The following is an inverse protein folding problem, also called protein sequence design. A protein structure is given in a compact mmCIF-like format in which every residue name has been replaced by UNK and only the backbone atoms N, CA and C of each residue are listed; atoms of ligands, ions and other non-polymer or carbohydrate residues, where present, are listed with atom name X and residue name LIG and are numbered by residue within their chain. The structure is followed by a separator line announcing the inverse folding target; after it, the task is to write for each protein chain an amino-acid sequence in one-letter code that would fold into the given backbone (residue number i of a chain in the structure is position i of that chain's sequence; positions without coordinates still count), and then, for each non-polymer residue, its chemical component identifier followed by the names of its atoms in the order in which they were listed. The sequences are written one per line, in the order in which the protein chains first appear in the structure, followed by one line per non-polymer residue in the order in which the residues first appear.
data_IF_703790216084
#
_entry.id   IF_703790216084
#
_cell.length_a   1.000
_cell.length_b   1.000
_cell.length_c   1.000
_cell.angle_alpha   90.00
_cell.angle_beta   90.00
_cell.angle_gamma   90.00
#
_symmetry.space_group_name_H-M   'P 1'
#
loop_
_entity.id
_entity.type
_entity.pdbx_description
1 polymer ?
#
# COMPACT_ATOMS: atom_id res chain seq x y z
N UNK A 1 -15.27 4.33 -3.36
CA UNK A 1 -16.06 4.36 -3.28
C UNK A 1 -17.30 4.26 -4.15
N UNK A 2 -18.48 3.70 -4.41
CA UNK A 2 -19.35 3.34 -5.55
C UNK A 2 -20.63 5.09 -5.35
N UNK A 3 -20.85 5.71 -6.85
CA UNK A 3 -21.65 6.51 -7.23
C UNK A 3 -22.07 6.17 -8.48
N UNK A 4 -23.59 6.50 -9.01
CA UNK A 4 -24.10 6.32 -9.98
C UNK A 4 -24.20 5.00 -10.48
N UNK A 5 -23.90 3.85 -9.57
CA UNK A 5 -23.80 2.18 -9.54
C UNK A 5 -22.31 2.02 -10.06
N UNK A 6 -21.34 2.70 -10.03
CA UNK A 6 -20.22 2.76 -10.57
C UNK A 6 -18.99 3.03 -9.21
N UNK A 7 -18.13 1.80 -9.66
CA UNK A 7 -16.90 1.80 -8.32
C UNK A 7 -16.09 2.96 -9.11
N UNK A 8 -15.75 4.25 -7.83
CA UNK A 8 -15.07 5.03 -8.14
C UNK A 8 -13.63 5.46 -6.81
N UNK A 9 -12.90 5.99 -6.80
CA UNK A 9 -11.35 6.02 -6.79
C UNK A 9 -10.97 7.51 -6.46
N UNK A 10 -10.24 8.21 -5.83
CA UNK A 10 -9.71 9.36 -5.63
C UNK A 10 -8.32 8.95 -5.25
N UNK A 11 -7.22 9.80 -5.74
CA UNK A 11 -6.15 9.38 -5.78
C UNK A 11 -5.32 10.73 -5.91
N UNK A 12 -4.46 11.42 -4.90
CA UNK A 12 -3.63 12.04 -5.49
C UNK A 12 -1.86 12.10 -5.36
N UNK A 13 -1.59 12.43 -6.57
CA UNK A 13 0.07 12.36 -6.94
C UNK A 13 0.52 13.69 -6.11
N UNK A 14 2.18 13.86 -5.82
CA UNK A 14 2.61 14.53 -5.06
C UNK A 14 3.01 15.74 -6.26
N UNK A 15 3.20 15.51 -7.60
CA UNK A 15 3.11 16.33 -8.48
C UNK A 15 1.81 16.49 -9.58
N UNK A 16 1.64 17.02 -9.77
CA UNK A 16 0.69 17.45 -11.01
C UNK A 16 1.08 17.36 -12.48
N UNK A 17 2.11 17.61 -12.69
CA UNK A 17 2.22 16.49 -13.91
C UNK A 17 2.73 15.32 -14.21
N UNK A 18 3.04 14.62 -13.17
CA UNK A 18 2.78 13.42 -13.05
C UNK A 18 1.01 12.82 -12.96
N UNK A 19 0.27 13.32 -12.22
CA UNK A 19 -0.91 13.18 -12.87
C UNK A 19 -1.51 13.61 -13.94
N UNK A 20 -1.60 14.58 -15.16
CA UNK A 20 -1.41 14.83 -16.18
C UNK A 20 -0.87 13.95 -16.97
N UNK A 21 0.30 13.49 -16.87
CA UNK A 21 0.78 12.53 -17.69
C UNK A 21 -0.14 11.18 -17.84
N UNK A 22 -0.12 10.72 -16.04
CA UNK A 22 -1.29 9.20 -15.74
C UNK A 22 -2.49 9.43 -16.65
N UNK A 23 -2.98 10.34 -16.77
CA UNK A 23 -4.34 10.57 -17.35
C UNK A 23 -4.18 10.42 -18.87
N UNK A 24 -3.05 11.12 -19.65
CA UNK A 24 -2.85 11.29 -20.63
C UNK A 24 -2.75 9.58 -20.70
N UNK A 25 -2.45 8.97 -20.19
CA UNK A 25 -1.82 7.24 -20.80
C UNK A 25 -2.61 6.11 -20.10
N UNK A 26 -3.13 6.43 -19.22
CA UNK A 26 -4.02 5.72 -18.79
C UNK A 26 -5.47 5.46 -18.69
N UNK A 27 -6.23 6.82 -19.13
CA UNK A 27 -7.79 7.20 -19.43
C UNK A 27 -8.01 6.05 -20.87
N UNK A 28 -9.35 5.36 -20.77
CA UNK A 28 -9.72 4.62 -21.48
C UNK A 28 -8.78 3.06 -21.65
N UNK A 29 -8.25 3.27 -20.83
CA UNK A 29 -7.20 1.45 -21.11
C UNK A 29 -8.06 0.52 -19.72
N UNK A 30 -7.74 -0.38 -20.40
CA UNK A 30 -8.12 -1.54 -19.08
C UNK A 30 -7.16 -2.28 -18.30
N UNK A 31 -7.60 -2.57 -16.79
CA UNK A 31 -6.76 -2.69 -15.98
C UNK A 31 -6.04 -4.40 -16.21
N UNK A 32 -7.24 -5.15 -16.67
CA UNK A 32 -7.29 -6.54 -17.12
C UNK A 32 -7.71 -6.56 -18.69
N UNK A 33 -7.02 -7.92 -19.32
CA UNK A 33 -7.77 -7.55 -20.63
C UNK A 33 -9.30 -8.13 -20.58
N UNK A 34 -9.62 -7.53 -21.60
CA UNK A 34 -11.05 -6.82 -22.29
C UNK A 34 -11.79 -6.21 -20.79
N UNK A 35 -11.49 -6.04 -19.55
CA UNK A 35 -12.33 -5.83 -18.44
C UNK A 35 -11.84 -4.63 -17.81
N UNK A 36 -12.33 -3.55 -16.53
CA UNK A 36 -11.82 -2.81 -16.13
C UNK A 36 -11.59 -1.68 -16.63
N UNK A 37 -12.32 -0.89 -17.55
CA UNK A 37 -11.84 0.16 -18.02
C UNK A 37 -11.71 1.48 -17.14
N UNK A 38 -10.34 2.25 -17.77
CA UNK A 38 -10.23 3.54 -16.81
C UNK A 38 -11.09 4.78 -17.40
N UNK A 39 -11.76 5.67 -16.55
CA UNK A 39 -12.35 6.57 -16.93
C UNK A 39 -11.25 7.89 -15.52
N UNK A 40 -10.81 8.76 -16.33
CA UNK A 40 -9.70 9.56 -15.23
C UNK A 40 -10.02 11.06 -15.59
N UNK A 41 -10.52 11.31 -14.23
CA UNK A 41 -11.19 12.95 -14.32
C UNK A 41 -10.10 13.55 -13.15
N UNK A 42 -10.18 14.90 -13.78
CA UNK A 42 -9.50 15.99 -12.65
C UNK A 42 -10.38 16.24 -11.76
N UNK A 43 -10.13 15.83 -10.42
CA UNK A 43 -11.11 16.40 -9.16
C UNK A 43 -11.73 17.87 -8.77
N UNK A 44 -11.90 18.29 -8.54
CA UNK A 44 -12.06 19.60 -7.98
C UNK A 44 -11.44 19.81 -6.60
N UNK A 45 -11.11 18.61 -5.93
CA UNK A 45 -9.97 18.57 -4.53
C UNK A 45 -8.97 18.76 -4.57
N UNK A 46 -8.44 20.02 -3.95
CA UNK A 46 -6.53 20.21 -3.90
C UNK A 46 -6.24 18.85 -3.14
N UNK A 47 -7.24 18.65 -1.69
CA UNK A 47 -6.13 17.60 -1.12
C UNK A 47 -7.03 16.94 -0.90
N UNK A 48 -6.72 15.23 -0.52
CA UNK A 48 -7.25 14.49 -0.04
C UNK A 48 -7.16 14.10 1.31
N UNK A 49 -8.14 14.21 2.05
CA UNK A 49 -8.09 13.41 3.37
C UNK A 49 -8.12 12.39 3.97
N UNK A 50 -6.80 11.58 4.15
CA UNK A 50 -6.91 10.08 4.78
C UNK A 50 -7.00 9.64 6.37
N UNK A 51 -7.80 9.10 6.81
CA UNK A 51 -8.19 9.12 8.53
C UNK A 51 -7.55 7.48 8.99
N UNK A 52 -7.40 6.51 7.89
CA UNK A 52 -7.01 5.44 7.90
C UNK A 52 -6.40 4.82 6.81
N UNK A 53 -5.53 3.84 7.35
CA UNK A 53 -5.23 2.83 5.80
C UNK A 53 -5.38 1.60 5.92
N UNK A 54 -6.48 1.41 5.36
CA UNK A 54 -6.70 0.33 4.83
C UNK A 54 -7.31 -0.06 3.80
N UNK A 55 -8.16 -0.71 3.12
CA UNK A 55 -8.43 -1.68 1.95
C UNK A 55 -9.86 -0.33 1.29
N UNK A 56 -10.32 0.73 1.96
CA UNK A 56 -10.58 1.54 0.95
C UNK A 56 -10.06 3.03 1.39
N UNK A 57 -8.71 3.04 2.36
CA UNK A 57 -8.33 4.76 1.99
C UNK A 57 -7.00 4.16 2.17
N UNK A 58 -5.75 4.93 1.93
CA UNK A 58 -4.34 4.60 2.09
C UNK A 58 -3.62 6.04 1.53
N UNK A 59 -2.53 6.12 2.92
CA UNK A 59 -2.09 7.91 2.71
C UNK A 59 -0.22 6.80 3.00
N UNK A 60 0.31 6.96 1.86
CA UNK A 60 1.42 6.64 1.51
C UNK A 60 3.09 7.45 2.26
N UNK A 61 2.32 8.58 2.98
CA UNK A 61 3.30 9.68 3.31
C UNK A 61 3.26 9.52 4.96
N UNK A 62 2.26 8.70 5.55
CA UNK A 62 1.92 8.49 7.18
C UNK A 62 1.32 7.52 7.29
N UNK A 63 2.31 6.20 7.22
CA UNK A 63 2.33 4.90 7.52
C UNK A 63 2.08 4.77 9.25
N UNK A 64 2.12 5.74 9.76
CA UNK A 64 1.80 5.85 11.10
C UNK A 64 -0.03 5.61 11.73
N UNK A 65 -0.80 5.89 10.49
CA UNK A 65 -1.99 5.88 10.81
C UNK A 65 -3.14 4.48 10.95
N UNK A 66 -3.85 4.86 11.84
CA UNK A 66 -4.42 3.56 11.85
C UNK A 66 -4.98 3.28 10.94
N UNK A 67 -5.61 1.50 11.33
CA UNK A 67 -6.45 0.78 10.43
C UNK A 67 -7.57 0.92 10.09
N UNK A 68 -8.00 0.87 11.21
CA UNK A 68 -9.39 1.76 11.57
C UNK A 68 -10.03 1.75 13.13
N UNK A 69 -10.70 1.99 13.87
CA UNK A 69 -11.66 2.11 15.03
C UNK A 69 -11.80 0.73 15.78
N UNK A 70 -10.76 0.66 16.20
CA UNK A 70 -10.51 -1.26 16.66
C UNK A 70 -9.49 -1.68 16.59
N UNK A 71 -8.28 -1.40 16.02
CA UNK A 71 -7.30 -1.60 16.79
C UNK A 71 -6.26 -0.77 17.32
N UNK A 72 -6.32 -1.23 18.79
CA UNK A 72 -5.67 -0.24 19.76
C UNK A 72 -4.14 -0.41 18.68
N UNK A 73 -3.53 1.24 19.06
CA UNK A 73 -2.02 0.89 18.52
C UNK A 73 -1.13 0.26 18.99
N UNK A 74 -0.42 -0.51 17.95
CA UNK A 74 0.04 -1.59 18.27
C UNK A 74 1.80 -1.02 18.47
N UNK A 75 1.86 -0.41 20.16
CA UNK A 75 2.67 -0.04 20.55
C UNK A 75 4.12 -0.43 19.64
N UNK A 76 5.02 0.27 19.76
CA UNK A 76 6.08 0.33 18.57
C UNK A 76 7.42 -0.82 19.19
N UNK A 77 6.93 -1.23 20.40
CA UNK A 77 8.07 -2.53 20.59
C UNK A 77 7.33 -3.62 20.41
N UNK A 78 6.00 -3.92 19.96
CA UNK A 78 5.59 -5.45 19.19
C UNK A 78 5.68 -4.76 17.71
N UNK A 79 5.56 -4.00 17.09
CA UNK A 79 6.01 -3.81 15.71
C UNK A 79 7.51 -4.39 15.29
N UNK A 80 8.07 -4.21 15.97
CA UNK A 80 9.77 -4.28 16.06
C UNK A 80 9.93 -5.80 16.54
N UNK A 81 9.20 -6.36 17.01
CA UNK A 81 8.75 -7.95 17.94
C UNK A 81 8.73 -9.10 16.14
N UNK A 82 7.55 -8.41 15.79
CA UNK A 82 7.67 -9.18 14.16
C UNK A 82 8.20 -9.33 13.18
N UNK A 83 9.20 -8.29 12.76
CA UNK A 83 10.17 -8.00 11.72
C UNK A 83 10.93 -9.02 12.21
N UNK A 84 11.51 -9.02 13.80
CA UNK A 84 13.07 -10.16 13.85
C UNK A 84 12.45 -11.43 13.47
N UNK A 85 11.18 -12.25 13.53
CA UNK A 85 11.20 -13.24 13.13
C UNK A 85 11.16 -14.12 11.81
N UNK A 86 10.99 -13.15 10.88
CA UNK A 86 11.09 -13.66 9.78
C UNK A 86 12.79 -13.76 9.00
N UNK A 87 13.64 -13.75 10.04
CA UNK A 87 15.38 -14.19 10.18
C UNK A 87 15.65 -15.16 10.70
N UNK A 88 14.84 -16.32 10.16
CA UNK A 88 15.30 -17.63 10.08
C UNK A 88 15.74 -18.83 9.33
N UNK A 89 15.98 -18.22 8.45
CA UNK A 89 16.67 -19.15 7.30
C UNK A 89 17.75 -18.75 7.13
N UNK A 90 18.81 -18.20 8.08
CA UNK A 90 20.50 -18.23 8.40
C UNK A 90 20.62 -19.45 9.30
N UNK A 91 21.09 -20.66 7.77
CA UNK A 91 21.72 -21.76 8.44
C UNK A 91 23.25 -21.24 8.59
N UNK A 92 23.88 -20.87 9.56
CA UNK A 92 25.55 -20.99 9.78
C UNK A 92 25.71 -22.51 9.47
N UNK A 93 26.67 -22.90 8.71
CA UNK A 93 27.11 -24.00 8.14
C UNK A 93 28.52 -24.23 9.05
N UNK A 94 28.67 -24.85 9.89
CA UNK A 94 29.58 -25.31 10.98
C UNK A 94 30.55 -26.06 11.01
N UNK A 95 31.68 -25.96 10.49
CA UNK A 95 32.48 -27.04 9.80
C UNK A 95 32.72 -28.46 11.38
N UNK A 96 32.77 -29.38 10.86
CA UNK A 96 33.46 -30.69 11.24
C UNK A 96 34.39 -30.49 11.61
N UNK A 97 35.06 -31.00 12.57
CA UNK A 97 36.90 -31.30 12.91
C UNK A 97 36.36 -32.87 14.00
N UNK A 98 37.16 -33.96 13.76
CA UNK A 98 37.74 -34.07 14.79
C UNK A 98 37.18 -35.66 14.92
N UNK A 99 38.18 -36.70 14.89
CA UNK A 99 37.78 -37.97 15.34
C UNK A 99 38.19 -38.47 16.69
N UNK A 100 37.77 -40.07 16.91
CA UNK A 100 38.56 -40.78 18.19
C UNK A 100 37.80 -40.05 19.48
N UNK A 101 37.42 -41.41 20.16
CA UNK A 101 37.49 -42.58 20.82
C UNK A 101 36.46 -43.81 20.81
#
# INVERSE_FOLDING_TARGET
FTKNNQFQALLQYGDPVNAQQAKLALDGQNIYNACCTLRIDFSKLVNLNVKYNNDKSRDYTRPDLPSGDGQPALDPAIAAAFAKETSLLGLPVAAVPGALS
#
